data_IF_538675488954
#
_entry.id   IF_538675488954
#
_cell.length_a   1.000
_cell.length_b   1.000
_cell.length_c   1.000
_cell.angle_alpha   90.00
_cell.angle_beta   90.00
_cell.angle_gamma   90.00
#
_symmetry.space_group_name_H-M   'P 1'
#
loop_
_entity.id
_entity.type
_entity.pdbx_description
1 polymer ?
#
# COMPACT_ATOMS: atom_id res chain seq x y z
N UNK A 1 12.01 -1.24 -31.07
CA UNK A 1 11.33 0.07 -30.10
C UNK A 1 9.98 -0.65 -29.16
N UNK A 2 9.17 -1.29 -29.83
CA UNK A 2 8.19 -1.90 -29.72
C UNK A 2 7.93 -2.20 -27.66
N UNK A 3 9.17 -3.09 -27.56
CA UNK A 3 9.73 -3.54 -26.28
C UNK A 3 9.52 -2.49 -25.67
N UNK A 4 10.13 -1.63 -25.97
CA UNK A 4 10.39 -0.26 -24.57
C UNK A 4 9.34 0.27 -24.34
N UNK A 5 8.35 0.58 -25.41
CA UNK A 5 7.15 1.56 -25.31
C UNK A 5 6.46 0.34 -24.49
N UNK A 6 6.34 -0.66 -24.65
CA UNK A 6 5.44 -1.67 -23.93
C UNK A 6 5.55 -1.84 -22.42
N UNK A 7 7.42 -1.81 -22.00
CA UNK A 7 7.95 -1.79 -20.66
C UNK A 7 7.07 -0.03 -20.51
N UNK A 8 7.60 1.14 -21.01
CA UNK A 8 6.99 1.67 -20.04
C UNK A 8 6.18 2.08 -20.28
N UNK A 9 4.83 1.94 -21.09
CA UNK A 9 3.38 1.82 -20.47
C UNK A 9 2.75 1.08 -18.77
N UNK A 10 3.60 0.03 -19.06
CA UNK A 10 3.21 -0.90 -18.06
C UNK A 10 3.35 0.19 -16.46
N UNK A 11 4.52 0.75 -16.47
CA UNK A 11 4.73 1.37 -15.60
C UNK A 11 4.33 3.00 -15.27
N UNK A 12 3.85 3.67 -16.43
CA UNK A 12 3.20 5.04 -16.81
C UNK A 12 2.14 4.78 -16.88
N UNK A 13 1.12 3.58 -16.85
CA UNK A 13 -0.56 3.58 -17.43
C UNK A 13 -0.88 2.81 -16.73
N UNK A 14 -0.16 2.49 -15.12
CA UNK A 14 -1.05 1.53 -14.98
C UNK A 14 -1.86 1.79 -13.61
N UNK A 15 -2.65 0.91 -13.76
CA UNK A 15 -4.72 1.35 -13.18
C UNK A 15 -4.34 0.86 -12.02
N UNK A 16 -3.87 0.18 -11.49
CA UNK A 16 -3.65 -0.72 -9.87
C UNK A 16 -2.55 -1.16 -9.47
N UNK A 17 -1.61 -0.60 -8.52
CA UNK A 17 -0.55 -0.49 -7.57
C UNK A 17 -0.31 -2.14 -7.30
N UNK A 18 0.32 -2.95 -8.36
CA UNK A 18 0.73 -4.01 -7.62
C UNK A 18 1.83 -4.14 -6.65
N UNK A 19 1.63 -5.33 -5.83
CA UNK A 19 2.36 -5.71 -4.61
C UNK A 19 4.14 -5.38 -4.92
N UNK A 20 4.76 -5.69 -6.29
CA UNK A 20 5.45 -5.46 -6.64
C UNK A 20 6.32 -4.23 -7.06
N UNK A 21 5.32 -3.20 -7.37
CA UNK A 21 6.20 -1.70 -7.60
C UNK A 21 5.52 -1.15 -6.09
N UNK A 22 4.51 -1.61 -5.07
CA UNK A 22 4.70 -0.85 -3.90
C UNK A 22 5.87 -1.08 -3.40
N UNK A 23 6.47 -2.31 -3.10
CA UNK A 23 7.57 -2.71 -2.62
C UNK A 23 8.44 -1.69 -2.99
N UNK A 24 8.60 -1.89 -4.26
CA UNK A 24 9.63 -0.40 -5.22
C UNK A 24 9.71 0.43 -4.62
N UNK A 25 8.44 1.42 -4.49
CA UNK A 25 8.19 2.66 -3.73
C UNK A 25 8.36 3.02 -2.61
N UNK A 26 8.75 2.06 -1.31
CA UNK A 26 9.07 2.19 -0.32
C UNK A 26 10.32 2.49 0.24
N UNK A 27 10.47 3.50 0.40
CA UNK A 27 11.67 4.18 0.75
C UNK A 27 12.03 3.17 2.40
N UNK A 28 11.11 3.87 3.23
CA UNK A 28 11.92 2.78 4.84
C UNK A 28 10.22 2.20 5.48
N UNK A 29 10.36 1.08 6.37
CA UNK A 29 9.42 0.80 7.16
C UNK A 29 10.29 1.43 8.59
N UNK A 30 9.46 2.35 9.09
CA UNK A 30 9.91 2.42 10.65
C UNK A 30 9.00 1.47 11.65
N UNK A 31 9.78 0.65 12.30
CA UNK A 31 9.06 -0.32 13.37
C UNK A 31 9.70 0.49 14.66
N UNK A 32 8.14 0.80 15.34
CA UNK A 32 8.33 1.87 16.45
C UNK A 32 8.52 0.72 17.54
N UNK A 33 9.31 1.39 19.00
CA UNK A 33 8.60 -0.10 19.83
C UNK A 33 7.41 -0.22 20.78
N UNK A 34 6.82 -1.43 20.99
CA UNK A 34 5.94 -1.72 21.53
C UNK A 34 5.36 -0.83 22.77
N UNK A 35 4.05 -0.46 22.08
CA UNK A 35 3.27 0.44 23.09
C UNK A 35 2.21 -0.47 23.89
N UNK A 36 1.87 -0.44 25.37
CA UNK A 36 0.86 -1.14 26.20
C UNK A 36 -0.21 -0.13 26.65
N UNK A 37 -1.33 -0.39 25.68
CA UNK A 37 -2.47 -0.14 25.95
C UNK A 37 -3.25 -0.44 26.15
N UNK A 38 -4.24 -0.41 27.56
CA UNK A 38 -5.25 -1.18 27.93
C UNK A 38 -4.60 -2.86 27.95
N UNK A 39 -3.95 -3.44 28.28
CA UNK A 39 -3.30 -4.39 28.54
C UNK A 39 -3.24 -5.68 27.00
N UNK A 40 -3.15 -4.37 26.04
CA UNK A 40 -2.64 -5.12 24.56
C UNK A 40 -1.60 -4.48 23.87
N UNK A 41 -0.74 -5.20 23.66
CA UNK A 41 0.72 -4.41 23.34
C UNK A 41 0.28 -4.07 21.39
N UNK A 42 0.44 -2.82 21.25
CA UNK A 42 0.40 -1.95 19.89
C UNK A 42 1.89 -1.66 19.56
N UNK A 43 2.21 -2.06 18.03
CA UNK A 43 3.33 -1.25 17.58
C UNK A 43 2.91 -0.39 16.30
N UNK A 44 3.31 0.77 16.58
CA UNK A 44 3.09 1.98 15.30
C UNK A 44 4.14 1.28 14.64
N UNK A 45 3.71 1.84 13.14
CA UNK A 45 4.68 1.17 11.76
C UNK A 45 4.20 2.65 11.27
N UNK A 46 5.39 3.04 10.74
CA UNK A 46 5.04 4.60 10.00
C UNK A 46 6.09 3.81 8.48
N UNK A 47 5.09 3.78 7.75
CA UNK A 47 5.63 3.58 5.98
C UNK A 47 6.13 4.59 5.31
N UNK A 48 7.30 5.37 4.76
CA UNK A 48 7.95 6.06 3.99
C UNK A 48 7.86 5.37 2.52
N UNK A 49 7.20 6.57 1.58
CA UNK A 49 7.77 5.74 0.28
C UNK A 49 8.15 7.29 -0.10
N UNK A 50 8.79 6.51 -2.03
CA UNK A 50 9.66 7.93 -2.60
C UNK A 50 8.97 8.62 -3.60
N UNK A 51 7.19 8.52 -3.23
CA UNK A 51 6.53 8.93 -3.96
C UNK A 51 6.13 10.12 -4.26
N UNK A 52 6.91 11.24 -3.89
CA UNK A 52 6.89 12.61 -3.98
C UNK A 52 6.00 12.75 -5.52
N UNK A 53 4.54 13.71 -5.32
CA UNK A 53 4.48 13.99 -6.49
C UNK A 53 3.98 13.06 -7.52
N UNK A 54 3.66 12.02 -7.27
CA UNK A 54 3.01 10.61 -8.12
C UNK A 54 1.24 10.11 -7.83
N UNK A 55 1.32 10.24 -6.52
CA UNK A 55 0.12 9.93 -5.47
C UNK A 55 -0.45 11.06 -5.00
N UNK A 56 -1.69 10.90 -5.03
CA UNK A 56 -2.50 11.70 -3.69
C UNK A 56 -2.47 10.76 -2.73
N UNK A 57 -2.14 10.76 -1.91
CA UNK A 57 -2.04 10.48 -0.33
C UNK A 57 -3.58 9.97 0.05
N UNK A 58 -3.87 9.12 0.34
CA UNK A 58 -5.50 8.60 0.55
C UNK A 58 -5.53 9.05 1.79
N UNK A 59 -6.56 9.80 2.32
CA UNK A 59 -7.11 10.08 3.42
C UNK A 59 -7.76 8.83 4.56
N UNK A 60 -7.80 9.04 5.97
CA UNK A 60 -7.77 8.06 6.74
C UNK A 60 -8.80 7.00 6.19
N UNK A 61 -10.19 7.95 6.28
CA UNK A 61 -11.68 7.10 5.97
C UNK A 61 -11.36 6.22 4.65
N UNK A 62 -10.78 6.58 3.70
CA UNK A 62 -10.65 5.90 2.44
C UNK A 62 -9.60 4.30 2.32
N UNK A 63 -8.60 4.49 3.18
CA UNK A 63 -8.05 3.50 4.14
C UNK A 63 -8.80 2.93 4.75
N UNK A 64 -9.24 2.88 5.48
CA UNK A 64 -10.53 1.56 6.26
C UNK A 64 -11.14 1.52 5.56
N UNK A 65 -12.02 2.61 4.36
CA UNK A 65 -12.89 1.66 3.58
C UNK A 65 -12.59 0.77 2.40
N UNK A 66 -10.62 1.22 2.11
CA UNK A 66 -10.46 0.08 1.28
C UNK A 66 -10.12 -0.92 2.25
N UNK A 67 -9.63 -1.18 3.28
CA UNK A 67 -9.48 -2.14 4.18
C UNK A 67 -10.99 -3.40 4.27
N UNK A 68 -11.53 -2.55 4.23
CA UNK A 68 -12.93 -3.07 4.62
C UNK A 68 -13.28 -4.07 3.19
N UNK A 69 -13.46 -3.54 2.33
CA UNK A 69 -13.70 -3.59 1.24
C UNK A 69 -12.68 -5.30 0.57
N UNK A 70 -11.43 -5.24 1.08
CA UNK A 70 -10.14 -6.06 0.84
C UNK A 70 -10.70 -7.59 1.72
N UNK A 71 -11.16 -7.37 3.14
CA UNK A 71 -11.65 -8.28 3.78
C UNK A 71 -12.72 -9.03 3.37
N UNK A 72 -13.75 -8.48 3.00
CA UNK A 72 -14.96 -9.25 2.30
C UNK A 72 -14.50 -9.46 1.11
N UNK A 73 -14.14 -8.91 -0.10
CA UNK A 73 -13.75 -9.87 -1.35
C UNK A 73 -12.64 -10.96 -1.11
N UNK A 74 -11.94 -10.77 0.01
CA UNK A 74 -11.42 -12.30 0.90
C UNK A 74 -12.34 -13.59 1.43
N UNK A 75 -13.29 -13.01 2.09
CA UNK A 75 -14.21 -13.53 2.97
C UNK A 75 -14.75 -14.16 1.88
N UNK A 76 -15.40 -13.94 0.61
CA UNK A 76 -16.11 -14.40 -0.41
C UNK A 76 -15.66 -15.43 -1.26
N UNK A 77 -13.81 -14.76 -1.30
CA UNK A 77 -13.49 -16.05 -1.87
C UNK A 77 -12.85 -17.21 -1.58
N UNK A 78 -13.54 -17.50 -0.10
CA UNK A 78 -13.14 -18.51 0.89
C UNK A 78 -13.99 -19.59 1.04
N UNK A 79 -15.24 -18.76 0.82
CA UNK A 79 -16.47 -19.59 0.76
C UNK A 79 -17.04 -20.59 -0.58
#
# INVERSE_FOLDING_TARGET
MKMLYQGLMEFTEMKELTPTVVNKLIERIEIHNNEKKYSHNNVKVDIYFTAVGLFDIPTEQQLIDTMERVKQKNAEKSA
#
